data_IF_311239654189
#
_entry.id   IF_311239654189
#
_cell.length_a   1.000
_cell.length_b   1.000
_cell.length_c   1.000
_cell.angle_alpha   90.00
_cell.angle_beta   90.00
_cell.angle_gamma   90.00
#
_symmetry.space_group_name_H-M   'P 1'
#
loop_
_entity.id
_entity.type
_entity.pdbx_description
1 polymer ?
#
# COMPACT_ATOMS: atom_id res chain seq x y z
N UNK A 1 5.27 20.79 -15.30
CA UNK A 1 4.41 21.60 -14.17
C UNK A 1 5.18 21.06 -13.25
N UNK A 2 5.78 22.19 -12.14
CA UNK A 2 5.70 21.55 -10.65
C UNK A 2 4.88 20.84 -9.88
N UNK A 3 4.86 19.65 -9.40
CA UNK A 3 3.81 18.97 -8.86
C UNK A 3 3.35 19.95 -7.20
N UNK A 4 2.04 20.52 -6.86
CA UNK A 4 1.67 21.26 -6.16
C UNK A 4 2.23 20.40 -4.74
N UNK A 5 2.59 21.19 -4.00
CA UNK A 5 2.81 20.66 -2.68
C UNK A 5 1.54 20.24 -2.68
N UNK A 6 0.94 18.79 -1.35
CA UNK A 6 -0.21 19.15 -0.75
C UNK A 6 -0.02 19.77 0.44
N UNK A 7 -1.11 20.35 0.93
CA UNK A 7 -1.38 21.35 2.06
C UNK A 7 -1.96 20.72 2.67
N UNK A 8 -1.10 19.48 4.03
CA UNK A 8 -1.80 18.90 4.86
C UNK A 8 -1.77 19.55 6.01
N UNK A 9 -2.81 19.11 6.95
CA UNK A 9 -3.12 19.86 8.05
C UNK A 9 -2.95 18.96 9.43
N UNK A 10 -1.53 18.97 9.64
CA UNK A 10 -0.97 17.72 10.52
C UNK A 10 -1.39 17.65 11.66
N UNK A 11 -2.21 19.16 12.48
CA UNK A 11 -2.38 19.24 13.55
C UNK A 11 -4.04 18.42 13.88
N UNK A 12 -4.40 18.48 12.55
CA UNK A 12 -6.10 18.10 11.92
C UNK A 12 -5.90 16.55 12.01
N UNK A 13 -5.03 15.92 11.46
CA UNK A 13 -4.68 14.75 10.91
C UNK A 13 -5.50 13.64 12.21
N UNK A 14 -6.64 13.20 12.29
CA UNK A 14 -7.09 12.22 12.59
C UNK A 14 -7.20 10.81 12.02
N UNK A 15 -8.14 10.10 12.18
CA UNK A 15 -8.78 8.88 11.04
C UNK A 15 -9.32 9.12 9.98
N UNK A 16 -9.33 10.72 9.63
CA UNK A 16 -10.03 11.03 8.13
C UNK A 16 -9.31 10.38 6.94
N UNK A 17 -10.00 9.76 5.80
CA UNK A 17 -9.43 9.46 4.90
C UNK A 17 -9.27 10.64 3.83
N UNK A 18 -7.25 10.30 3.63
CA UNK A 18 -6.93 11.29 3.08
C UNK A 18 -6.33 11.02 1.36
N UNK A 19 -7.44 11.45 0.21
CA UNK A 19 -6.74 10.61 -0.88
C UNK A 19 -5.21 11.06 -1.24
N UNK A 20 -4.60 10.47 -1.85
CA UNK A 20 -3.31 10.58 -2.06
C UNK A 20 -3.04 10.29 -4.17
N UNK A 21 -1.62 10.86 -4.48
CA UNK A 21 -1.65 11.17 -6.09
C UNK A 21 -1.87 9.56 -6.36
N UNK A 22 -1.35 8.97 -5.88
CA UNK A 22 -1.11 7.55 -6.41
C UNK A 22 -1.02 6.17 -5.39
N UNK A 23 -1.75 4.89 -6.22
CA UNK A 23 -1.45 3.98 -5.31
C UNK A 23 -0.89 2.74 -6.21
N UNK A 24 -0.24 1.71 -5.21
CA UNK A 24 0.70 0.70 -5.51
C UNK A 24 -0.92 -0.59 -6.27
N UNK A 25 -0.76 -0.76 -7.79
CA UNK A 25 -1.32 -2.30 -7.65
C UNK A 25 -0.99 -3.16 -8.47
N UNK A 26 -1.20 -4.52 -8.10
CA UNK A 26 -0.73 -5.38 -8.77
C UNK A 26 -2.27 -6.46 -8.31
N UNK A 27 -1.90 -7.64 -9.63
CA UNK A 27 -3.07 -8.51 -10.08
C UNK A 27 -2.39 -9.90 -9.78
N UNK A 28 -3.13 -10.85 -9.17
CA UNK A 28 -3.03 -12.61 -9.50
C UNK A 28 -4.34 -13.35 -9.63
N UNK A 29 -3.94 -13.75 -10.99
CA UNK A 29 -5.07 -14.91 -11.50
C UNK A 29 -4.94 -16.22 -9.90
N UNK A 30 -6.06 -16.58 -9.78
CA UNK A 30 -5.91 -17.91 -9.13
C UNK A 30 -4.90 -19.07 -9.84
N UNK A 31 -4.17 -19.59 -9.00
CA UNK A 31 -3.11 -20.27 -9.81
C UNK A 31 -1.71 -20.27 -10.18
N UNK A 32 -1.68 -18.39 -10.34
CA UNK A 32 -0.40 -18.00 -10.83
C UNK A 32 0.04 -17.01 -9.76
N UNK A 33 1.33 -17.06 -9.96
CA UNK A 33 1.98 -15.89 -9.27
C UNK A 33 1.51 -14.54 -8.82
N UNK A 34 1.85 -13.67 -8.13
CA UNK A 34 1.53 -11.71 -8.24
C UNK A 34 2.30 -11.54 -9.43
N UNK A 35 1.56 -11.05 -10.61
CA UNK A 35 2.42 -10.11 -11.22
C UNK A 35 3.23 -9.14 -10.75
N UNK A 36 4.30 -8.29 -11.69
CA UNK A 36 4.92 -7.07 -11.32
C UNK A 36 3.95 -5.92 -11.40
N UNK A 37 3.22 -5.51 -9.99
CA UNK A 37 2.65 -3.92 -9.44
C UNK A 37 3.08 -2.39 -10.40
N UNK A 38 2.68 -1.83 -10.18
CA UNK A 38 3.09 -0.48 -10.41
C UNK A 38 2.26 0.65 -9.99
N UNK A 39 3.02 1.94 -9.52
CA UNK A 39 1.91 3.04 -9.10
C UNK A 39 1.10 3.65 -10.42
N UNK A 40 0.05 3.22 -10.15
CA UNK A 40 -1.52 3.66 -10.64
C UNK A 40 -1.74 5.26 -10.29
N UNK A 41 -2.76 6.22 -10.83
CA UNK A 41 -3.18 7.34 -10.23
C UNK A 41 -4.51 6.86 -9.04
N UNK A 42 -4.32 7.28 -7.96
CA UNK A 42 -5.36 6.65 -6.99
C UNK A 42 -6.75 7.22 -7.77
N UNK A 43 -7.35 5.88 -7.42
CA UNK A 43 -8.85 6.32 -7.93
C UNK A 43 -9.94 4.80 -7.46
N UNK A 44 -10.92 4.51 -8.39
CA UNK A 44 -11.78 3.46 -7.96
C UNK A 44 -11.41 2.40 -8.23
N UNK A 45 -11.28 0.90 -7.78
CA UNK A 45 -10.94 -0.42 -8.39
C UNK A 45 -12.29 -0.58 -8.19
N UNK A 46 -11.80 -1.63 -9.40
CA UNK A 46 -12.82 -2.29 -10.51
C UNK A 46 -13.38 -3.57 -9.41
N UNK A 47 -14.21 -4.43 -9.32
CA UNK A 47 -14.41 -5.31 -8.92
C UNK A 47 -15.70 -6.36 -9.52
N UNK A 48 -15.68 -7.44 -9.58
CA UNK A 48 -17.12 -8.50 -9.89
C UNK A 48 -17.73 -8.19 -8.74
N UNK A 49 -18.63 -7.46 -9.16
CA UNK A 49 -19.89 -8.26 -7.79
C UNK A 49 -19.92 -9.73 -7.37
N UNK A 50 -19.42 -10.97 -7.70
CA UNK A 50 -18.85 -12.40 -7.16
C UNK A 50 -17.82 -11.69 -6.59
N UNK A 51 -16.99 -11.16 -6.28
CA UNK A 51 -15.64 -10.75 -5.99
C UNK A 51 -15.63 -11.14 -4.31
N UNK A 52 -14.80 -12.37 -4.14
CA UNK A 52 -14.97 -13.02 -2.52
C UNK A 52 -14.59 -12.11 -1.53
N UNK A 53 -14.04 -11.26 -1.72
CA UNK A 53 -13.89 -9.89 -0.32
C UNK A 53 -15.27 -8.58 -0.60
N UNK A 54 -15.74 -8.95 -1.53
CA UNK A 54 -17.23 -8.38 -1.23
C UNK A 54 -18.17 -8.95 -0.39
N UNK A 55 -18.58 -9.82 -0.72
CA UNK A 55 -19.40 -11.26 -0.40
C UNK A 55 -18.95 -12.17 1.03
N UNK A 56 -17.92 -12.52 1.05
CA UNK A 56 -16.95 -13.15 2.20
C UNK A 56 -16.17 -12.83 3.16
N UNK A 57 -16.10 -11.23 2.54
CA UNK A 57 -14.82 -10.74 3.39
C UNK A 57 -13.40 -11.06 3.45
N UNK A 58 -13.24 -11.74 2.02
CA UNK A 58 -11.80 -12.62 2.08
C UNK A 58 -10.88 -11.57 1.55
N UNK A 59 -10.35 -10.55 2.60
CA UNK A 59 -9.49 -9.55 2.51
C UNK A 59 -8.62 -9.50 3.84
N UNK A 60 -7.51 -9.01 3.47
CA UNK A 60 -6.37 -8.76 4.64
C UNK A 60 -5.73 -7.15 4.23
N UNK A 61 -5.71 -6.67 5.57
CA UNK A 61 -4.75 -5.22 5.51
C UNK A 61 -3.53 -5.67 6.50
N UNK A 62 -2.74 -4.28 5.95
CA UNK A 62 -1.44 -4.47 6.59
C UNK A 62 -1.53 -2.37 6.66
N UNK A 63 -0.66 -2.00 8.32
CA UNK A 63 -0.74 -0.89 8.08
C UNK A 63 1.15 -0.43 8.50
N UNK A 64 1.41 0.33 7.93
CA UNK A 64 2.74 0.86 8.29
C UNK A 64 3.01 2.44 8.54
N UNK A 65 3.68 2.69 8.56
CA UNK A 65 4.34 4.43 8.71
C UNK A 65 5.78 4.38 7.69
N UNK A 66 5.70 5.47 6.93
CA UNK A 66 7.50 6.18 7.04
C UNK A 66 7.56 7.62 7.87
N UNK A 67 8.79 7.98 8.09
CA UNK A 67 8.82 8.94 9.05
C UNK A 67 9.89 9.87 8.37
N UNK A 68 9.98 10.70 8.59
CA UNK A 68 10.86 11.93 8.36
C UNK A 68 11.77 12.24 9.41
N UNK A 69 13.08 12.04 9.12
CA UNK A 69 14.35 12.07 9.93
C UNK A 69 14.59 13.48 9.99
N UNK A 70 15.37 13.71 11.12
CA UNK A 70 15.62 15.36 11.28
C UNK A 70 16.93 15.74 10.54
N UNK A 71 17.45 15.04 9.41
CA UNK A 71 18.16 15.08 8.60
C UNK A 71 17.73 14.51 7.17
N UNK A 72 16.26 14.96 6.63
CA UNK A 72 15.59 14.96 5.80
C UNK A 72 15.18 13.23 5.08
N UNK A 73 15.66 12.21 5.89
CA UNK A 73 15.57 10.96 5.22
C UNK A 73 14.21 10.47 5.29
N UNK A 74 13.60 9.63 4.75
CA UNK A 74 12.56 9.05 4.76
C UNK A 74 12.64 7.56 5.37
N UNK A 75 12.46 6.90 6.15
CA UNK A 75 13.02 5.67 6.89
C UNK A 75 11.25 4.65 7.21
N UNK A 76 11.48 3.86 7.17
CA UNK A 76 10.60 2.61 7.49
C UNK A 76 10.77 1.85 8.47
N UNK A 77 10.60 1.93 9.57
CA UNK A 77 10.72 0.95 10.81
C UNK A 77 10.30 -0.94 11.11
N UNK A 78 10.95 -1.03 11.07
CA UNK A 78 10.75 -2.89 11.16
C UNK A 78 9.46 -3.37 10.05
N UNK A 79 9.32 -2.79 8.15
CA UNK A 79 8.73 -3.11 7.67
C UNK A 79 9.07 -4.39 7.36
N UNK A 80 9.93 -5.10 7.70
CA UNK A 80 10.10 -6.61 7.28
C UNK A 80 9.32 -7.56 8.32
N UNK A 81 8.82 -7.19 9.38
CA UNK A 81 7.64 -7.67 10.24
C UNK A 81 6.34 -7.34 9.67
N UNK A 82 5.59 -6.33 9.03
CA UNK A 82 4.72 -6.30 8.23
C UNK A 82 4.67 -6.65 7.65
N UNK A 83 5.77 -7.24 6.55
CA UNK A 83 5.97 -8.21 5.21
C UNK A 83 4.91 -9.65 5.65
N UNK A 84 5.64 -9.90 6.62
CA UNK A 84 5.98 -11.68 7.29
C UNK A 84 4.17 -11.22 7.53
N UNK A 85 3.74 -10.08 8.50
CA UNK A 85 2.40 -10.32 9.37
C UNK A 85 1.45 -10.69 8.18
N UNK A 86 1.25 -9.83 6.43
CA UNK A 86 0.77 -9.98 5.88
C UNK A 86 1.05 -11.39 5.48
N UNK A 87 2.15 -11.55 4.92
CA UNK A 87 1.90 -12.94 4.59
C UNK A 87 1.82 -13.96 5.36
N UNK A 88 1.67 -14.26 6.69
CA UNK A 88 1.06 -15.14 7.65
C UNK A 88 -0.57 -15.01 7.28
N UNK A 89 -1.23 -13.59 7.15
CA UNK A 89 -2.34 -13.17 6.79
C UNK A 89 -3.67 -13.81 5.30
N UNK A 90 -2.50 -13.65 4.65
CA UNK A 90 -3.10 -13.87 3.49
C UNK A 90 -2.92 -15.66 3.34
N UNK A 91 -2.06 -16.19 3.66
CA UNK A 91 -1.88 -17.78 3.85
C UNK A 91 -3.18 -18.20 5.02
N UNK A 92 -3.42 -17.72 5.58
CA UNK A 92 -4.67 -18.01 6.74
C UNK A 92 -5.88 -17.66 6.67
N UNK A 93 -6.17 -16.82 4.99
CA UNK A 93 -7.56 -16.49 4.59
C UNK A 93 -7.19 -16.86 3.35
N UNK A 94 -6.32 -18.00 2.48
CA UNK A 94 -6.13 -18.88 1.34
C UNK A 94 -6.41 -17.62 0.58
N UNK A 95 -5.31 -16.49 0.51
CA UNK A 95 -5.26 -15.67 -0.36
C UNK A 95 -3.92 -16.03 -1.20
N UNK A 96 -3.57 -15.74 -2.27
CA UNK A 96 -2.53 -16.15 -2.80
C UNK A 96 -1.07 -15.47 -1.83
N UNK A 97 -0.33 -15.87 -2.03
CA UNK A 97 0.79 -15.63 -1.13
C UNK A 97 1.61 -14.61 -1.31
N UNK A 98 1.64 -13.27 -0.32
CA UNK A 98 2.76 -12.09 -0.99
C UNK A 98 3.80 -12.18 -0.19
N UNK A 99 4.82 -12.63 -0.92
CA UNK A 99 6.22 -12.48 -0.69
C UNK A 99 6.50 -11.23 -0.10
N UNK A 100 7.43 -11.13 1.06
CA UNK A 100 7.80 -10.11 1.96
C UNK A 100 8.82 -9.33 1.57
N UNK A 101 9.37 -10.13 -0.07
CA UNK A 101 10.35 -8.93 -0.69
C UNK A 101 9.21 -8.03 -1.91
N UNK A 102 8.32 -8.33 -2.25
CA UNK A 102 6.96 -8.27 -2.96
C UNK A 102 6.17 -6.85 -2.36
N UNK A 103 6.03 -7.17 -1.53
CA UNK A 103 5.35 -6.23 -0.27
C UNK A 103 6.37 -4.92 0.06
N UNK A 104 7.66 -5.32 0.36
CA UNK A 104 8.48 -4.56 0.65
C UNK A 104 8.81 -3.20 -0.40
N UNK A 105 8.65 -4.05 -1.65
CA UNK A 105 9.42 -3.25 -2.60
C UNK A 105 7.90 -2.24 -2.94
N UNK A 106 7.07 -2.99 -3.08
CA UNK A 106 5.66 -1.86 -3.33
C UNK A 106 5.83 -1.13 -2.31
N UNK A 107 5.76 -0.69 -0.78
CA UNK A 107 5.67 0.28 -0.03
C UNK A 107 6.98 1.20 -0.12
N UNK A 108 7.88 0.24 -0.65
CA UNK A 108 9.23 1.45 -1.18
C UNK A 108 8.88 2.53 -2.63
N UNK A 109 8.59 1.68 -3.19
CA UNK A 109 7.92 2.76 -4.26
C UNK A 109 6.81 4.02 -4.31
N UNK A 110 5.88 3.35 -3.48
CA UNK A 110 4.92 3.90 -3.15
C UNK A 110 5.26 5.26 -2.09
N UNK A 111 6.45 5.21 -0.76
CA UNK A 111 6.66 6.13 -0.51
C UNK A 111 7.61 7.02 -1.07
N UNK A 112 8.62 6.42 -1.79
CA UNK A 112 8.84 7.31 -2.53
C UNK A 112 8.27 8.25 -3.41
N UNK A 113 7.51 7.73 -4.07
CA UNK A 113 6.35 8.77 -5.05
C UNK A 113 6.10 10.04 -4.00
N UNK A 114 5.43 9.29 -3.15
CA UNK A 114 4.94 10.40 -1.93
C UNK A 114 5.74 11.08 -1.53
N UNK A 115 6.82 11.12 -1.20
CA UNK A 115 8.36 11.54 -0.78
C UNK A 115 8.56 12.89 -1.19
N UNK A 116 8.09 12.23 -2.72
CA UNK A 116 8.56 13.33 -3.69
C UNK A 116 8.10 14.57 -3.75
N UNK A 117 6.51 14.87 -3.21
CA UNK A 117 5.57 15.40 -3.22
C UNK A 117 5.63 16.15 -1.62
N UNK A 118 6.40 15.72 -1.06
CA UNK A 118 6.10 16.19 0.51
C UNK A 118 4.52 15.85 1.16
N UNK A 119 4.41 15.02 1.27
CA UNK A 119 2.81 15.05 1.89
C UNK A 119 3.73 15.11 3.41
#
# INVERSE_FOLDING_TARGET
MPLKKAIVDWDSLGFNFLETRSMYSANCNVGEDWENGSLIPFGNIELSPAAVVLNYGQGVFEGTKAFQTCDEKIVLFRIDQNARRLTWSTERLCIPKVKPDFFINAVFETVKDLSHIHI
#
